data_IF_045351508535
#
_entry.id   IF_045351508535
#
_cell.length_a   1.000
_cell.length_b   1.000
_cell.length_c   1.000
_cell.angle_alpha   90.00
_cell.angle_beta   90.00
_cell.angle_gamma   90.00
#
_symmetry.space_group_name_H-M   'P 1'
#
loop_
_entity.id
_entity.type
_entity.pdbx_description
1 polymer ?
#
# COMPACT_ATOMS: atom_id res chain seq x y z
N UNK A 1 12.71 6.86 6.73
CA UNK A 1 12.41 5.48 6.06
C UNK A 1 12.23 5.92 4.47
N UNK A 2 13.17 4.84 3.49
CA UNK A 2 12.86 5.45 2.13
C UNK A 2 12.30 4.75 1.49
N UNK A 3 11.53 5.61 0.24
CA UNK A 3 11.23 4.56 -0.77
C UNK A 3 11.65 4.33 -1.80
N UNK A 4 11.17 2.79 -2.57
CA UNK A 4 11.79 2.62 -3.89
C UNK A 4 11.21 1.65 -4.76
N UNK A 5 10.80 2.09 -5.49
CA UNK A 5 10.48 1.19 -6.95
C UNK A 5 10.71 1.55 -8.35
N UNK A 6 9.95 0.03 -9.30
CA UNK A 6 10.20 0.04 -10.63
C UNK A 6 9.93 1.40 -11.70
N UNK A 7 10.09 2.39 -11.82
CA UNK A 7 9.56 3.45 -12.65
C UNK A 7 8.36 3.40 -13.89
N UNK A 8 8.58 1.36 -14.44
CA UNK A 8 7.79 0.80 -15.27
C UNK A 8 6.58 0.28 -14.57
N UNK A 9 7.10 -0.05 -13.55
CA UNK A 9 5.96 -0.34 -12.96
C UNK A 9 4.74 0.51 -11.79
N UNK A 10 5.62 1.86 -11.68
CA UNK A 10 4.52 2.70 -11.61
C UNK A 10 3.50 3.04 -12.92
N UNK A 11 4.60 3.11 -14.00
CA UNK A 11 3.30 3.78 -14.95
C UNK A 11 2.40 2.65 -15.40
N UNK A 12 2.91 1.37 -15.34
CA UNK A 12 2.09 0.17 -15.48
C UNK A 12 0.67 0.43 -14.46
N UNK A 13 0.94 0.83 -13.23
CA UNK A 13 -0.07 0.66 -12.15
C UNK A 13 -0.38 1.99 -12.63
N UNK A 14 -0.46 3.25 -12.80
CA UNK A 14 -1.03 4.41 -13.34
C UNK A 14 -2.15 4.01 -14.01
N UNK A 15 -1.63 3.43 -15.20
CA UNK A 15 -2.36 3.23 -16.20
C UNK A 15 -3.66 2.45 -16.18
N UNK A 16 -2.79 1.10 -15.02
CA UNK A 16 -4.00 -0.28 -14.16
C UNK A 16 -5.13 0.46 -13.78
N UNK A 17 -4.67 1.00 -12.88
CA UNK A 17 -5.37 1.15 -11.18
C UNK A 17 -5.71 2.91 -11.10
N UNK A 18 -4.77 3.94 -12.24
CA UNK A 18 -5.42 5.08 -11.35
C UNK A 18 -4.55 5.78 -10.59
N UNK A 19 -3.67 4.98 -9.78
CA UNK A 19 -2.61 5.57 -8.74
C UNK A 19 -0.97 5.46 -9.12
N UNK A 20 -0.46 6.31 -8.65
CA UNK A 20 1.35 6.61 -8.39
C UNK A 20 1.47 5.77 -7.63
N UNK A 21 2.87 5.17 -7.50
CA UNK A 21 3.48 4.96 -6.25
C UNK A 21 3.47 6.41 -5.68
N UNK A 22 4.03 7.85 -6.04
CA UNK A 22 4.17 8.41 -5.34
C UNK A 22 2.72 8.99 -4.35
N UNK A 23 1.88 8.50 -4.74
CA UNK A 23 0.59 8.68 -3.99
C UNK A 23 0.17 7.34 -2.61
N UNK A 24 0.80 6.28 -3.46
CA UNK A 24 1.03 5.09 -2.47
C UNK A 24 1.40 5.26 -1.49
N UNK A 25 3.17 5.76 -1.61
CA UNK A 25 3.49 5.95 -0.34
C UNK A 25 3.28 6.83 0.79
N UNK A 26 2.02 7.88 0.23
CA UNK A 26 1.75 8.89 1.14
C UNK A 26 0.91 7.81 2.32
N UNK A 27 0.03 6.15 2.02
CA UNK A 27 -0.44 5.95 2.59
C UNK A 27 0.21 4.95 4.24
N UNK A 28 1.70 5.19 3.86
CA UNK A 28 2.65 5.09 5.01
C UNK A 28 2.66 6.05 6.45
N UNK A 29 2.23 7.19 6.11
CA UNK A 29 2.08 8.08 6.79
C UNK A 29 0.65 8.01 7.41
N UNK A 30 -0.11 7.36 7.15
CA UNK A 30 -1.63 7.32 7.64
C UNK A 30 -1.45 6.45 9.02
N UNK A 31 -1.69 6.68 10.20
CA UNK A 31 -1.51 6.24 11.27
C UNK A 31 -2.59 5.41 11.83
N UNK A 32 -3.14 5.33 10.85
CA UNK A 32 -5.03 4.46 11.03
C UNK A 32 -4.97 3.39 10.41
N UNK A 33 -3.55 3.41 9.55
CA UNK A 33 -3.35 2.09 8.13
C UNK A 33 -3.16 0.70 8.76
N UNK A 34 -3.91 -0.12 8.19
CA UNK A 34 -4.01 -1.56 8.67
C UNK A 34 -3.46 -2.60 7.58
N UNK A 35 -2.01 -2.96 8.76
CA UNK A 35 -1.09 -3.70 8.12
C UNK A 35 -1.73 -5.34 8.03
N UNK A 36 -1.21 -5.85 6.87
CA UNK A 36 -1.84 -6.97 6.51
C UNK A 36 -0.84 -8.11 5.67
N UNK A 37 -0.13 -9.10 6.35
CA UNK A 37 0.49 -10.23 5.90
C UNK A 37 -0.03 -10.84 4.42
N UNK A 38 0.53 -10.90 3.55
CA UNK A 38 0.09 -11.45 2.49
C UNK A 38 1.24 -12.74 2.06
N UNK A 39 0.33 -13.69 2.88
CA UNK A 39 0.58 -15.50 2.52
C UNK A 39 1.02 -15.89 1.14
N UNK A 40 0.19 -15.43 0.63
CA UNK A 40 -0.29 -15.89 -0.78
C UNK A 40 0.90 -15.51 -1.63
N UNK A 41 1.80 -14.63 -1.14
CA UNK A 41 2.88 -14.13 -2.11
C UNK A 41 4.18 -14.21 -1.50
N UNK A 42 4.36 -14.84 -0.68
CA UNK A 42 5.74 -14.62 -0.05
C UNK A 42 6.81 -16.13 -0.41
N UNK A 43 6.59 -16.02 -1.33
CA UNK A 43 7.62 -17.43 -1.76
C UNK A 43 9.11 -16.42 -2.02
N UNK A 44 9.91 -17.02 -1.80
CA UNK A 44 11.44 -16.32 -1.58
C UNK A 44 11.43 -14.75 -0.80
N UNK A 45 10.52 -13.92 -1.36
CA UNK A 45 10.34 -12.38 -0.67
C UNK A 45 8.91 -12.35 0.15
N UNK A 46 8.91 -12.06 1.11
CA UNK A 46 7.64 -11.48 2.03
C UNK A 46 7.06 -10.30 1.84
N UNK A 47 5.96 -10.26 1.09
CA UNK A 47 5.31 -8.86 0.73
C UNK A 47 3.83 -8.63 2.36
N UNK A 48 3.40 -7.55 1.83
CA UNK A 48 2.67 -6.94 3.12
C UNK A 48 1.54 -6.40 2.07
N UNK A 49 0.28 -6.08 2.75
CA UNK A 49 -0.54 -5.11 2.73
C UNK A 49 -0.73 -4.36 3.48
N UNK A 50 -0.64 -2.92 3.12
CA UNK A 50 -1.35 -1.98 3.77
C UNK A 50 -2.63 -1.24 3.10
N UNK A 51 -3.43 -0.80 3.76
CA UNK A 51 -5.15 -0.73 3.66
C UNK A 51 -4.61 0.96 4.27
N UNK A 52 -4.94 1.86 3.91
CA UNK A 52 -5.05 3.19 4.32
C UNK A 52 -5.25 4.40 3.80
N UNK A 53 -5.28 5.63 4.43
CA UNK A 53 -5.76 6.26 3.93
C UNK A 53 -4.52 7.26 2.97
N UNK A 54 -4.53 7.78 1.37
CA UNK A 54 -3.83 8.79 0.71
C UNK A 54 -3.81 9.66 1.03
N UNK A 55 -2.98 11.13 0.58
CA UNK A 55 -2.99 12.38 0.78
C UNK A 55 -3.73 12.61 0.11
N UNK A 56 -4.04 11.86 -1.12
CA UNK A 56 -5.79 12.56 -1.99
C UNK A 56 -6.87 12.17 -1.61
N UNK A 57 -7.02 11.76 -0.40
CA UNK A 57 -7.96 11.23 0.71
C UNK A 57 -8.79 10.15 -0.32
N UNK A 58 -7.88 8.74 -0.64
CA UNK A 58 -8.25 8.17 -1.53
C UNK A 58 -7.76 7.09 -0.85
N UNK A 59 -8.74 6.00 -0.11
CA UNK A 59 -8.04 4.43 0.71
C UNK A 59 -7.58 3.54 -0.74
N UNK A 60 -6.50 3.59 -0.18
CA UNK A 60 -5.52 2.13 -1.17
C UNK A 60 -5.25 1.08 -0.27
N UNK A 61 -4.70 0.15 -1.24
CA UNK A 61 -4.49 -1.18 -0.81
C UNK A 61 -2.81 -0.93 -1.46
N UNK A 62 -1.90 -0.88 -0.73
CA UNK A 62 -0.22 -1.02 -1.28
C UNK A 62 0.42 -2.21 -1.30
N UNK A 63 0.44 -3.23 -2.17
CA UNK A 63 1.57 -4.10 -1.78
C UNK A 63 3.14 -3.69 -1.96
N UNK A 64 3.91 -4.20 -0.83
CA UNK A 64 5.11 -3.82 -0.54
C UNK A 64 6.03 -4.69 -0.04
N UNK A 65 7.38 -4.63 0.21
CA UNK A 65 8.67 -5.30 0.80
C UNK A 65 9.61 -4.53 1.60
N UNK A 66 10.15 -4.79 2.44
CA UNK A 66 11.07 -4.21 2.65
C UNK A 66 12.40 -4.78 2.68
N UNK A 67 13.56 -3.84 2.57
CA UNK A 67 15.00 -4.05 1.88
C UNK A 67 15.83 -3.36 3.08
N UNK A 68 16.99 -3.19 2.65
CA UNK A 68 18.27 -3.09 3.34
C UNK A 68 18.01 -3.12 4.66
N UNK A 69 17.83 -4.44 5.61
CA UNK A 69 17.59 -4.19 7.20
C UNK A 69 16.02 -3.53 7.57
N UNK A 70 15.01 -3.71 6.87
CA UNK A 70 13.77 -2.92 6.92
C UNK A 70 14.29 -1.32 7.12
N UNK A 71 15.21 -0.89 6.61
CA UNK A 71 15.07 0.80 6.01
C UNK A 71 14.18 1.17 4.77
N UNK A 72 14.17 0.61 3.78
CA UNK A 72 14.06 0.73 2.40
C UNK A 72 12.43 -0.05 2.54
N UNK A 73 11.85 1.15 1.86
CA UNK A 73 10.08 -0.17 1.57
C UNK A 73 10.40 0.10 -0.09
N UNK A 74 10.00 -0.76 -0.72
CA UNK A 74 10.06 -1.35 -2.00
C UNK A 74 8.43 -1.56 -2.24
N UNK A 75 7.82 -0.39 -3.01
CA UNK A 75 6.65 -0.66 -3.29
C UNK A 75 6.33 -1.17 -4.69
N UNK A 76 5.43 -2.42 -4.98
CA UNK A 76 5.66 -3.31 -5.60
C UNK A 76 3.96 -3.01 -6.36
N UNK A 77 2.96 -2.39 -5.76
CA UNK A 77 1.88 -2.56 -6.29
C UNK A 77 0.53 -1.57 -5.72
N UNK A 78 -0.18 -0.43 -6.51
CA UNK A 78 -0.98 -0.20 -5.34
C UNK A 78 -2.20 0.09 -6.11
N UNK A 79 -3.37 -0.23 -5.06
CA UNK A 79 -5.01 -0.39 -6.14
C UNK A 79 -5.50 0.68 -5.11
N UNK A 80 -7.19 1.22 -5.73
CA UNK A 80 -8.23 1.39 -4.76
C UNK A 80 -8.47 -0.13 -3.96
N UNK A 81 -9.25 0.49 -2.69
CA UNK A 81 -9.33 -0.46 -1.41
C UNK A 81 -11.26 -1.06 -2.40
N UNK A 82 -11.27 -2.09 -2.18
CA UNK A 82 -12.85 -2.79 -2.37
C UNK A 82 -13.49 -1.68 -1.61
N UNK A 83 -15.06 -2.30 -1.90
CA UNK A 83 -16.12 -2.07 -0.78
C UNK A 83 -15.70 -2.14 0.42
N UNK A 84 -15.61 -3.86 0.53
CA UNK A 84 -15.53 -4.79 2.10
C UNK A 84 -14.14 -3.55 2.46
N UNK A 85 -13.03 -3.87 1.79
CA UNK A 85 -11.65 -3.04 2.67
C UNK A 85 -12.31 -1.60 3.04
N UNK A 86 -12.86 -0.67 2.36
CA UNK A 86 -13.36 0.58 2.80
C UNK A 86 -13.94 0.38 4.03
N UNK A 87 -14.82 -0.51 4.03
CA UNK A 87 -15.53 -0.58 5.36
C UNK A 87 -14.64 -1.22 6.53
N UNK A 88 -13.90 -2.14 5.96
CA UNK A 88 -12.50 -2.15 7.47
C UNK A 88 -12.02 -0.97 8.24
N UNK A 89 -11.52 -0.21 6.94
CA UNK A 89 -11.13 0.62 7.52
C UNK A 89 -11.49 2.01 7.96
N UNK A 90 -13.05 2.42 7.85
CA UNK A 90 -14.11 3.12 8.27
C UNK A 90 -14.40 2.36 9.47
N UNK A 91 -14.30 1.68 10.05
CA UNK A 91 -14.66 0.84 11.13
C UNK A 91 -13.67 0.93 12.05
N UNK A 92 -12.24 0.84 11.57
CA UNK A 92 -11.37 1.30 12.24
C UNK A 92 -11.17 2.44 12.68
N UNK A 93 -11.25 2.84 12.08
CA UNK A 93 -11.35 4.96 11.96
C UNK A 93 -12.67 4.96 12.98
N UNK A 94 -13.74 4.88 12.58
CA UNK A 94 -14.26 5.16 13.84
C UNK A 94 -15.01 4.92 15.28
N UNK A 95 -14.13 4.13 15.33
CA UNK A 95 -13.82 3.61 16.75
C UNK A 95 -15.05 2.41 17.37
N UNK A 96 -15.63 2.44 15.87
CA UNK A 96 -16.77 0.88 16.49
C UNK A 96 -16.10 -0.25 16.36
#
# INVERSE_FOLDING_TARGET
MRFQWDENKNESNIVKHGVSFDEASTVFDDEEAIFISDPDHSVGEKRFLLLGLSSREKILVVCHCYRENDEVIRIISARPATKNEKQQYNERIGGL
#
